data_IF_457211867048
#
_entry.id   IF_457211867048
#
_cell.length_a   1.000
_cell.length_b   1.000
_cell.length_c   1.000
_cell.angle_alpha   90.00
_cell.angle_beta   90.00
_cell.angle_gamma   90.00
#
_symmetry.space_group_name_H-M   'P 1'
#
loop_
_entity.id
_entity.type
_entity.pdbx_description
1 polymer ?
#
# COMPACT_ATOMS: atom_id res chain seq x y z
N UNK A 1 9.64 -7.00 -2.40
CA UNK A 1 8.26 -5.40 -3.52
C UNK A 1 8.33 -4.56 -2.09
N UNK A 2 8.67 -3.50 -2.57
CA UNK A 2 9.56 -1.95 -1.75
C UNK A 2 7.98 -1.89 -0.68
N UNK A 3 6.65 -2.43 -0.68
CA UNK A 3 5.98 -1.91 0.39
C UNK A 3 5.76 -2.98 1.08
N UNK A 4 6.32 -4.05 0.95
CA UNK A 4 6.49 -5.25 2.14
C UNK A 4 7.59 -5.12 3.05
N UNK A 5 8.48 -4.84 2.08
CA UNK A 5 9.87 -4.80 2.66
C UNK A 5 10.10 -3.65 3.58
N UNK A 6 9.46 -2.47 3.75
CA UNK A 6 9.35 -1.44 4.61
C UNK A 6 7.85 -1.55 5.34
N UNK A 7 7.64 -2.55 5.54
CA UNK A 7 6.58 -2.99 6.17
C UNK A 7 5.01 -1.92 6.46
N UNK A 8 4.40 -1.68 5.09
CA UNK A 8 3.68 -0.68 4.79
C UNK A 8 2.29 -1.24 4.07
N UNK A 9 2.48 -2.90 3.87
CA UNK A 9 1.78 -3.43 3.46
C UNK A 9 2.24 -4.85 4.29
N UNK A 10 1.36 -5.87 4.64
CA UNK A 10 2.01 -7.10 5.29
C UNK A 10 0.34 -8.30 4.22
N UNK A 11 0.85 -9.47 5.10
CA UNK A 11 0.06 -10.48 4.36
C UNK A 11 -0.07 -11.09 5.76
N UNK A 12 -1.72 -11.31 6.14
CA UNK A 12 -2.77 -11.98 7.15
C UNK A 12 -1.88 -13.47 6.84
N UNK A 13 -1.92 -14.35 8.08
CA UNK A 13 -1.87 -15.38 8.08
C UNK A 13 -2.98 -16.27 6.78
N UNK A 14 -4.10 -15.74 6.53
CA UNK A 14 -4.62 -16.28 5.58
C UNK A 14 -4.68 -15.73 3.86
N UNK A 15 -3.28 -15.34 4.03
CA UNK A 15 -2.56 -14.89 2.47
C UNK A 15 -2.98 -13.26 2.31
N UNK A 16 -4.32 -13.16 2.56
CA UNK A 16 -4.90 -11.49 2.26
C UNK A 16 -3.61 -9.99 2.90
N UNK A 17 -3.88 -9.19 1.19
CA UNK A 17 -2.94 -7.96 1.48
C UNK A 17 -3.70 -6.90 2.64
N UNK A 18 -2.72 -6.58 3.90
CA UNK A 18 -3.38 -5.90 4.76
C UNK A 18 -2.54 -4.44 4.96
N UNK A 19 -3.11 -3.36 5.05
CA UNK A 19 -2.16 -1.98 4.94
C UNK A 19 -2.22 -2.13 6.36
N UNK A 20 -0.69 -1.49 7.57
CA UNK A 20 0.08 -1.94 8.65
C UNK A 20 -0.83 -0.58 9.03
N UNK A 21 -1.83 -1.10 10.05
CA UNK A 21 -2.87 -0.76 11.15
C UNK A 21 -1.72 0.63 11.62
N UNK A 22 -2.16 1.65 11.19
CA UNK A 22 -1.54 3.16 12.06
C UNK A 22 -2.92 3.44 12.89
N UNK A 23 -3.15 3.06 14.18
CA UNK A 23 -3.63 3.65 15.31
C UNK A 23 -4.80 4.72 15.30
N UNK A 24 -4.04 5.72 14.28
CA UNK A 24 -4.49 7.01 13.98
C UNK A 24 -5.71 7.09 12.46
N UNK A 25 -5.63 5.78 12.25
CA UNK A 25 -6.59 5.80 10.68
C UNK A 25 -5.90 6.77 9.61
N UNK A 26 -5.04 7.32 9.82
CA UNK A 26 -4.02 7.94 8.96
C UNK A 26 -3.20 7.08 7.75
N UNK A 27 -3.55 6.21 7.29
CA UNK A 27 -2.91 5.00 7.00
C UNK A 27 -2.33 5.32 5.59
N UNK A 28 -1.27 5.33 4.83
CA UNK A 28 -0.99 5.56 3.74
C UNK A 28 -1.51 4.46 2.42
N UNK A 29 -2.01 3.56 2.65
CA UNK A 29 -2.14 2.82 1.79
C UNK A 29 -4.27 2.44 2.28
N UNK A 30 -4.99 2.37 0.99
CA UNK A 30 -6.61 1.74 1.15
C UNK A 30 -6.59 0.60 0.27
N UNK A 31 -6.67 -0.63 0.95
CA UNK A 31 -6.75 -2.31 0.40
C UNK A 31 -8.14 -2.48 0.72
N UNK A 32 -8.81 -2.93 -1.21
CA UNK A 32 -10.07 -3.11 -0.92
C UNK A 32 -10.58 -4.60 -2.08
N UNK A 33 -10.81 -5.25 -1.70
CA UNK A 33 -11.54 -6.83 -3.17
C UNK A 33 -12.25 -5.45 -3.80
N UNK A 34 -11.69 -5.88 -5.26
CA UNK A 34 -12.92 -5.41 -6.68
C UNK A 34 -12.88 -6.90 -7.18
N UNK A 35 -13.88 -6.59 -8.27
CA UNK A 35 -13.78 -7.56 -9.29
C UNK A 35 -12.97 -6.64 -10.51
N UNK A 36 -12.23 -7.71 -11.14
CA UNK A 36 -11.53 -7.67 -11.93
C UNK A 36 -12.27 -7.35 -13.66
N UNK A 37 -12.18 -6.98 -14.68
CA UNK A 37 -12.90 -7.44 -15.95
C UNK A 37 -13.45 -8.84 -16.43
N UNK A 38 -12.93 -9.92 -15.51
CA UNK A 38 -12.82 -11.04 -15.61
C UNK A 38 -13.80 -11.78 -14.91
N UNK A 39 -14.63 -10.83 -14.12
CA UNK A 39 -15.01 -11.28 -12.70
C UNK A 39 -14.45 -12.20 -11.83
N UNK A 40 -13.38 -12.28 -11.81
CA UNK A 40 -12.40 -12.75 -10.53
C UNK A 40 -12.34 -11.84 -9.69
N UNK A 41 -12.42 -12.10 -8.61
CA UNK A 41 -12.37 -11.51 -7.24
C UNK A 41 -10.72 -10.83 -7.22
N UNK A 42 -10.52 -9.77 -7.26
CA UNK A 42 -8.29 -9.11 -6.86
C UNK A 42 -8.73 -8.29 -6.14
N UNK A 43 -7.37 -8.14 -5.21
CA UNK A 43 -6.68 -6.74 -4.38
C UNK A 43 -6.61 -5.58 -4.87
N UNK A 44 -6.97 -4.65 -4.75
CA UNK A 44 -6.34 -3.66 -5.34
C UNK A 44 -5.87 -2.46 -4.15
N UNK A 45 -4.69 -2.03 -4.07
CA UNK A 45 -3.99 -1.03 -3.01
C UNK A 45 -3.79 0.08 -3.36
N UNK A 46 -4.82 1.25 -3.21
CA UNK A 46 -4.79 2.86 -3.37
C UNK A 46 -3.60 3.13 -2.69
N UNK A 47 -3.14 4.36 -3.44
CA UNK A 47 -1.96 5.35 -2.18
C UNK A 47 -2.94 6.58 -1.45
N UNK A 48 -2.58 6.93 -0.25
CA UNK A 48 -3.10 8.04 0.24
C UNK A 48 -2.52 9.09 -0.23
N UNK A 49 -3.01 10.25 -0.33
CA UNK A 49 -2.57 11.38 -0.28
C UNK A 49 -0.93 11.88 0.77
N UNK A 50 -1.23 11.11 1.70
CA UNK A 50 -0.54 11.15 2.86
C UNK A 50 0.52 10.17 2.30
N UNK A 51 0.14 8.87 2.08
CA UNK A 51 1.02 8.07 1.28
C UNK A 51 2.17 8.31 0.42
N UNK A 52 1.35 9.33 -0.84
CA UNK A 52 1.89 9.64 -2.08
C UNK A 52 3.45 10.60 -1.86
N UNK A 53 2.68 12.23 -0.58
CA UNK A 53 3.92 12.08 -0.24
C UNK A 53 4.99 12.12 0.09
N UNK A 54 5.00 10.98 1.37
CA UNK A 54 5.52 10.09 2.07
C UNK A 54 6.74 9.29 0.97
N UNK A 55 6.00 8.36 0.54
CA UNK A 55 6.84 7.94 -0.50
C UNK A 55 7.66 8.86 -1.60
N UNK A 56 7.12 9.91 -2.32
CA UNK A 56 7.87 11.52 -3.25
C UNK A 56 9.11 11.44 -2.23
N UNK A 57 8.92 11.76 -0.83
CA UNK A 57 10.30 11.86 -0.15
C UNK A 57 11.16 10.89 0.32
N UNK A 58 11.16 9.88 0.17
CA UNK A 58 11.85 7.90 0.01
C UNK A 58 12.40 8.36 -1.31
N UNK A 59 11.70 8.49 -2.27
CA UNK A 59 12.37 8.45 -3.84
C UNK A 59 12.99 9.45 -4.14
N UNK A 60 13.17 10.86 -3.31
CA UNK A 60 13.84 11.22 -3.36
C UNK A 60 15.53 11.53 -2.57
N UNK A 61 14.76 10.89 -1.53
CA UNK A 61 16.21 10.87 -0.27
C UNK A 61 16.67 9.18 -0.94
N UNK A 62 16.35 8.36 -1.36
CA UNK A 62 16.82 7.67 -2.23
C UNK A 62 17.56 7.23 -4.13
N UNK A 63 17.42 8.92 -4.50
CA UNK A 63 17.76 9.43 -5.36
C UNK A 63 17.04 8.39 -6.96
N UNK A 64 15.86 8.07 -6.70
CA UNK A 64 15.67 7.50 -7.14
C UNK A 64 14.48 8.52 -8.44
N UNK A 65 14.27 9.80 -7.76
CA UNK A 65 13.66 10.97 -8.41
C UNK A 65 14.44 11.99 -7.74
N UNK A 66 13.99 12.95 -8.65
CA UNK A 66 14.83 14.23 -8.61
C UNK A 66 14.54 15.22 -7.90
#
# INVERSE_FOLDING_TARGET
>A
ALLLDHRYLYRSPSGWLMPFADKSARGYFIVRDCYGRSGKLVQQTRVTCKGKNHLFKLFKKWGVIE
#
